data_IF_016296599016
#
_entry.id   IF_016296599016
#
_cell.length_a   1.000
_cell.length_b   1.000
_cell.length_c   1.000
_cell.angle_alpha   90.00
_cell.angle_beta   90.00
_cell.angle_gamma   90.00
#
_symmetry.space_group_name_H-M   'P 1'
#
loop_
_entity.id
_entity.type
_entity.pdbx_description
1 polymer ?
#
# COMPACT_ATOMS: atom_id res chain seq x y z
N UNK A 1 5.95 18.07 -15.67
CA UNK A 1 6.10 17.86 -14.81
C UNK A 1 6.15 16.08 -14.18
N UNK A 2 7.27 15.69 -13.93
CA UNK A 2 7.09 14.06 -13.51
C UNK A 2 6.14 13.60 -12.53
N UNK A 3 5.10 12.46 -12.25
CA UNK A 3 4.70 12.31 -11.54
C UNK A 3 5.32 11.59 -10.66
N UNK A 4 5.40 12.00 -9.23
CA UNK A 4 6.30 11.41 -8.42
C UNK A 4 6.00 10.11 -8.31
N UNK A 5 7.59 8.81 -8.40
CA UNK A 5 7.39 7.71 -8.78
C UNK A 5 7.22 6.54 -7.35
N UNK A 6 6.78 7.59 -6.15
CA UNK A 6 6.77 6.77 -5.04
C UNK A 6 5.95 7.58 -4.55
N UNK A 7 5.72 7.05 -2.81
CA UNK A 7 4.87 7.79 -1.67
C UNK A 7 5.92 7.11 -0.60
N UNK A 8 5.31 8.18 0.54
CA UNK A 8 6.20 7.66 1.90
C UNK A 8 5.05 7.91 2.91
N UNK A 9 4.73 6.88 3.67
CA UNK A 9 4.07 7.26 5.18
C UNK A 9 4.60 7.12 6.35
N UNK A 10 4.35 7.34 7.53
CA UNK A 10 5.03 7.43 8.85
C UNK A 10 4.72 5.73 9.33
N UNK A 11 5.68 4.89 9.93
CA UNK A 11 4.86 3.88 10.91
C UNK A 11 5.74 4.10 11.90
N UNK A 12 5.78 3.91 13.23
CA UNK A 12 6.32 3.76 14.12
C UNK A 12 7.60 4.78 14.21
N UNK A 13 7.26 5.68 13.80
CA UNK A 13 8.45 7.02 14.14
C UNK A 13 9.06 6.76 12.66
N UNK A 14 9.17 6.10 11.88
CA UNK A 14 9.63 5.64 10.38
C UNK A 14 9.16 5.73 9.39
N UNK A 15 9.76 6.15 8.54
CA UNK A 15 9.03 6.39 6.63
C UNK A 15 9.38 5.62 6.32
N UNK A 16 8.26 4.54 6.04
CA UNK A 16 7.98 3.83 4.97
C UNK A 16 7.69 3.97 3.81
N UNK A 17 8.99 3.90 2.48
CA UNK A 17 8.75 4.37 1.39
C UNK A 17 8.36 3.46 -0.15
N UNK A 18 7.36 3.55 -0.66
CA UNK A 18 6.51 2.88 -1.78
C UNK A 18 7.16 3.61 -2.73
N UNK A 19 7.61 2.71 -3.80
CA UNK A 19 8.43 3.19 -5.03
C UNK A 19 8.32 2.27 -6.30
N UNK A 20 7.74 2.69 -7.38
CA UNK A 20 7.72 1.72 -8.85
C UNK A 20 8.83 1.86 -9.46
N UNK A 21 8.84 0.53 -9.85
CA UNK A 21 10.12 -0.64 -10.31
C UNK A 21 9.90 -1.57 -11.50
N UNK A 22 9.92 -0.62 -12.61
CA UNK A 22 9.38 -1.50 -13.54
C UNK A 22 7.78 -1.15 -13.57
N UNK A 23 7.25 -2.63 -13.84
CA UNK A 23 5.75 -3.01 -13.91
C UNK A 23 4.98 -3.08 -12.10
N UNK A 24 6.07 -3.02 -11.74
CA UNK A 24 5.80 -3.62 -9.81
C UNK A 24 6.23 -2.00 -9.44
N UNK A 25 6.10 -2.62 -8.06
CA UNK A 25 6.31 -1.78 -6.82
C UNK A 25 6.96 -2.54 -5.80
N UNK A 26 7.63 -1.48 -5.09
CA UNK A 26 8.51 -1.93 -3.55
C UNK A 26 7.99 -1.08 -2.85
N UNK A 27 7.84 -2.03 -1.23
CA UNK A 27 7.94 -1.35 -0.10
C UNK A 27 9.31 -1.10 0.50
N UNK A 28 9.75 -0.08 1.09
CA UNK A 28 11.47 -0.16 1.73
C UNK A 28 10.79 0.12 3.07
N UNK A 29 10.87 -0.80 4.29
CA UNK A 29 10.46 -0.58 5.50
C UNK A 29 12.14 -0.82 6.25
N UNK A 30 12.00 0.62 7.01
CA UNK A 30 13.44 0.78 7.01
C UNK A 30 13.43 0.32 8.91
N UNK A 31 12.33 -0.06 9.39
CA UNK A 31 12.42 -1.03 10.54
C UNK A 31 12.93 -2.18 10.48
N UNK A 32 12.64 -3.22 9.90
CA UNK A 32 12.73 -4.70 9.92
C UNK A 32 14.27 -4.77 8.43
N UNK A 33 14.51 -3.84 7.75
CA UNK A 33 15.14 -3.62 7.09
C UNK A 33 15.15 -4.37 5.09
N UNK A 34 13.44 -4.35 5.22
CA UNK A 34 12.72 -5.04 4.22
C UNK A 34 12.53 -4.72 3.23
N UNK A 35 12.92 -5.49 1.96
CA UNK A 35 11.86 -5.11 0.29
C UNK A 35 10.94 -6.00 0.43
N UNK A 36 10.13 -5.23 -0.17
CA UNK A 36 8.71 -5.97 -0.18
C UNK A 36 7.91 -5.64 -1.96
N UNK A 37 8.01 -6.77 -2.36
CA UNK A 37 7.62 -6.83 -3.79
C UNK A 37 5.82 -6.50 -3.83
N UNK A 38 5.43 -5.59 -4.17
CA UNK A 38 3.82 -5.27 -4.55
C UNK A 38 3.58 -5.13 -5.99
N UNK A 39 2.23 -5.40 -5.93
CA UNK A 39 1.76 -4.74 -7.52
C UNK A 39 1.19 -3.54 -7.38
N UNK A 40 0.52 -2.85 -8.45
CA UNK A 40 0.28 -1.61 -8.41
C UNK A 40 -1.15 -1.34 -7.76
N UNK A 41 -2.03 -2.51 -8.06
CA UNK A 41 -3.40 -2.48 -6.67
C UNK A 41 -2.82 -2.37 -5.50
N UNK A 42 -2.26 -3.36 -4.45
CA UNK A 42 -1.63 -3.43 -3.47
C UNK A 42 -1.09 -2.11 -3.22
N UNK A 43 -0.13 -1.55 -4.11
CA UNK A 43 0.45 -0.17 -3.62
C UNK A 43 -1.23 0.94 -3.64
N UNK A 44 -1.65 1.06 -4.49
CA UNK A 44 -3.39 1.99 -4.27
C UNK A 44 -3.64 1.85 -3.28
N UNK A 45 -3.79 0.66 -2.86
CA UNK A 45 -4.89 0.58 -1.47
C UNK A 45 -4.34 0.85 0.00
N UNK A 46 -2.48 0.64 -0.24
CA UNK A 46 -1.71 1.02 0.71
C UNK A 46 -1.85 2.35 1.01
N UNK A 47 -1.68 3.71 -0.39
CA UNK A 47 -1.65 4.74 -0.52
C UNK A 47 -2.59 4.99 0.03
N UNK A 48 -3.76 4.52 -0.48
CA UNK A 48 -5.32 4.98 0.37
C UNK A 48 -5.53 4.76 1.50
N UNK A 49 -4.74 3.58 2.08
CA UNK A 49 -5.24 3.93 3.87
C UNK A 49 -4.15 4.52 4.14
N UNK A 50 -2.83 4.72 3.74
CA UNK A 50 -1.78 4.87 4.38
C UNK A 50 -1.44 7.06 4.62
N UNK A 51 -2.01 7.07 3.39
CA UNK A 51 -1.73 8.42 2.87
C UNK A 51 -3.00 9.45 3.10
N UNK A 52 -4.23 8.97 1.90
CA UNK A 52 -5.55 9.19 2.46
C UNK A 52 -6.06 8.80 3.01
N UNK A 53 -5.60 8.05 4.63
CA UNK A 53 -6.46 7.94 5.35
C UNK A 53 -8.14 7.67 5.02
N UNK A 54 -7.72 6.71 4.40
CA UNK A 54 -9.27 6.68 4.13
C UNK A 54 -9.97 5.52 4.74
N UNK A 55 -11.42 5.24 4.84
CA UNK A 55 -11.69 3.97 5.62
C UNK A 55 -11.84 2.66 5.02
N UNK A 56 -11.61 1.57 6.09
CA UNK A 56 -11.42 0.06 4.76
C UNK A 56 -12.36 0.07 3.70
N UNK A 57 -13.83 0.35 4.47
CA UNK A 57 -14.89 0.62 3.32
C UNK A 57 -14.94 1.55 2.67
N UNK A 58 -14.36 2.26 2.49
CA UNK A 58 -14.77 3.14 1.19
C UNK A 58 -13.72 2.65 0.35
N UNK A 59 -12.13 2.18 0.60
CA UNK A 59 -11.24 1.58 0.22
C UNK A 59 -11.96 0.08 -0.88
N UNK A 60 -13.13 -0.54 0.26
CA UNK A 60 -13.34 -1.68 -0.68
C UNK A 60 -14.38 -1.07 -1.98
N UNK A 61 -15.52 -0.33 -1.59
CA UNK A 61 -16.49 0.65 -2.68
C UNK A 61 -15.56 1.23 -4.19
N UNK A 62 -14.26 1.72 -3.41
CA UNK A 62 -13.61 2.02 -4.57
C UNK A 62 -13.02 1.03 -5.84
N UNK A 63 -12.23 0.18 -4.90
CA UNK A 63 -11.76 -1.35 -5.69
C UNK A 63 -13.25 -2.13 -6.59
N UNK A 64 -14.02 -2.15 -5.81
CA UNK A 64 -15.34 -3.01 -6.38
C UNK A 64 -15.52 -2.75 -7.70
N UNK A 65 -15.54 -1.15 -7.87
CA UNK A 65 -15.89 -0.27 -9.46
C UNK A 65 -14.67 -0.61 -10.14
N UNK A 66 -14.11 -1.48 -10.21
CA UNK A 66 -12.58 -1.55 -10.64
C UNK A 66 -12.59 -3.50 -10.56
N UNK A 67 -13.57 -4.50 -10.48
CA UNK A 67 -13.60 -5.32 -10.29
C UNK A 67 -12.86 -6.21 -9.52
N UNK A 68 -12.30 -5.19 -8.33
CA UNK A 68 -11.88 -6.25 -7.37
C UNK A 68 -12.85 -6.63 -6.12
N UNK A 69 -12.73 -7.86 -5.30
CA UNK A 69 -13.54 -8.24 -4.45
C UNK A 69 -12.83 -7.74 -3.23
N UNK A 70 -14.00 -8.01 -2.47
CA UNK A 70 -13.68 -6.99 -0.88
C UNK A 70 -12.89 -7.83 0.01
N UNK A 71 -12.85 -9.18 -0.48
CA UNK A 71 -11.92 -9.78 0.58
C UNK A 71 -11.15 -10.06 0.02
N UNK A 72 -10.18 -10.01 -1.33
CA UNK A 72 -8.89 -9.99 -1.95
C UNK A 72 -8.38 -8.55 -1.30
N UNK A 73 -9.41 -7.32 -1.10
CA UNK A 73 -8.57 -6.03 -0.29
C UNK A 73 -8.74 -6.27 1.55
N UNK A 74 -9.49 -7.29 2.02
CA UNK A 74 -9.11 -7.63 3.52
C UNK A 74 -7.84 -8.68 3.42
N UNK A 75 -7.96 -9.53 2.74
CA UNK A 75 -6.57 -10.17 2.64
C UNK A 75 -5.02 -9.51 2.49
N UNK A 76 -5.55 -8.31 1.81
CA UNK A 76 -4.23 -7.67 1.49
C UNK A 76 -3.80 -6.66 2.81
N UNK A 77 -5.32 -6.19 3.31
CA UNK A 77 -4.72 -5.29 4.59
C UNK A 77 -4.50 -6.26 5.64
N UNK A 78 -5.18 -7.51 6.24
CA UNK A 78 -4.43 -8.36 6.91
C UNK A 78 -2.98 -9.18 6.71
N UNK A 79 -1.85 -9.20 5.37
CA UNK A 79 -0.94 -9.32 5.38
C UNK A 79 -0.26 -8.12 5.19
N UNK A 80 -0.82 -6.97 5.47
CA UNK A 80 -0.02 -5.75 5.33
C UNK A 80 0.39 -6.11 7.28
N UNK A 81 -0.85 -5.38 8.31
CA UNK A 81 -0.72 -5.93 9.03
C UNK A 81 0.32 -6.98 10.13
N UNK A 82 -0.09 -8.33 9.59
CA UNK A 82 0.75 -9.60 9.65
C UNK A 82 2.51 -9.29 9.42
N UNK A 83 2.78 -8.54 8.39
CA UNK A 83 3.98 -7.91 8.23
C UNK A 83 5.05 -6.72 9.24
N UNK A 84 3.94 -6.13 9.68
CA UNK A 84 4.05 -4.70 10.62
C UNK A 84 4.37 -3.41 9.87
N UNK A 85 3.50 -3.36 8.41
CA UNK A 85 3.98 -2.51 7.25
C UNK A 85 2.81 -1.07 7.52
N UNK A 86 1.88 -1.04 8.58
CA UNK A 86 0.64 -0.30 8.74
C UNK A 86 0.96 -0.47 10.68
#
# INVERSE_FOLDING_TARGET
MGMNKFFRYLYKESWVTVRKEGTSYIIVDPIDLRVIKINKIQAAILYKMAVKEISIEEIKNVFRKHGIAGNAVDEFIENVKKNNLL
#
